data_IF_023602631444
#
_entry.id   IF_023602631444
#
_cell.length_a   1.000
_cell.length_b   1.000
_cell.length_c   1.000
_cell.angle_alpha   90.00
_cell.angle_beta   90.00
_cell.angle_gamma   90.00
#
_symmetry.space_group_name_H-M   'P 1'
#
loop_
_entity.id
_entity.type
_entity.pdbx_description
1 polymer ?
#
# COMPACT_ATOMS: atom_id res chain seq x y z
N UNK A 1 6.94 -20.56 3.69
CA UNK A 1 6.21 -19.18 3.50
C UNK A 1 7.04 -17.82 3.56
N UNK A 2 7.94 -17.84 3.89
CA UNK A 2 8.69 -16.66 4.34
C UNK A 2 9.53 -15.79 3.51
N UNK A 3 9.67 -16.75 2.69
CA UNK A 3 10.19 -16.50 1.10
C UNK A 3 9.47 -16.11 0.15
N UNK A 4 8.21 -16.01 0.06
CA UNK A 4 7.21 -15.46 -0.85
C UNK A 4 6.99 -14.31 -0.20
N UNK A 5 6.63 -13.89 1.37
CA UNK A 5 6.71 -12.63 1.81
C UNK A 5 7.63 -11.46 1.59
N UNK A 6 8.88 -12.36 1.30
CA UNK A 6 10.25 -11.53 1.56
C UNK A 6 10.14 -10.63 -0.39
N UNK A 7 9.86 -11.62 -1.06
CA UNK A 7 9.49 -11.71 -2.72
C UNK A 7 8.96 -10.43 -2.99
N UNK A 8 7.22 -10.63 -2.39
CA UNK A 8 6.38 -9.26 -2.40
C UNK A 8 6.48 -8.21 -1.42
N UNK A 9 7.42 -8.37 -0.55
CA UNK A 9 7.87 -7.01 0.12
C UNK A 9 8.66 -5.96 -0.62
N UNK A 10 9.27 -6.90 -1.14
CA UNK A 10 10.68 -6.38 -1.79
C UNK A 10 9.79 -6.08 -3.38
N UNK A 11 9.13 -6.04 -3.75
CA UNK A 11 7.90 -5.64 -5.24
C UNK A 11 7.75 -4.59 -4.74
N UNK A 12 6.47 -4.78 -3.48
CA UNK A 12 6.53 -3.20 -3.03
C UNK A 12 7.18 -2.43 -2.68
N UNK A 13 8.56 -1.83 -2.23
CA UNK A 13 9.38 -1.27 -2.31
C UNK A 13 9.91 -1.16 -3.39
N UNK A 14 10.13 -1.70 -4.64
CA UNK A 14 9.73 -0.72 -6.08
C UNK A 14 8.22 -0.23 -6.72
N UNK A 15 7.30 -0.45 -6.22
CA UNK A 15 6.31 0.51 -6.04
C UNK A 15 6.25 1.88 -5.15
N UNK A 16 6.95 1.86 -3.74
CA UNK A 16 7.02 3.38 -3.04
C UNK A 16 8.00 4.09 -3.94
N UNK A 17 9.55 3.66 -4.43
CA UNK A 17 10.71 3.81 -4.74
C UNK A 17 10.01 4.66 -6.34
N UNK A 18 9.03 3.94 -6.82
CA UNK A 18 8.75 4.43 -7.99
C UNK A 18 8.33 5.62 -8.54
N UNK A 19 8.72 6.49 -9.56
CA UNK A 19 8.14 7.99 -9.87
C UNK A 19 7.02 7.71 -10.11
N UNK A 20 6.40 6.66 -10.68
CA UNK A 20 5.34 6.89 -11.29
C UNK A 20 4.25 7.56 -10.84
N UNK A 21 3.48 8.60 -11.26
CA UNK A 21 2.31 9.15 -10.52
C UNK A 21 1.05 8.07 -10.56
N UNK A 22 0.92 6.71 -11.30
CA UNK A 22 -0.21 5.99 -11.05
C UNK A 22 0.73 4.24 -11.76
N UNK A 23 0.37 3.20 -10.32
CA UNK A 23 1.07 1.67 -10.82
C UNK A 23 -0.06 1.29 -12.18
N UNK A 24 0.39 0.97 -12.88
CA UNK A 24 -0.18 0.36 -14.45
C UNK A 24 -0.30 -1.26 -13.98
N UNK A 25 0.64 -1.16 -13.74
CA UNK A 25 1.02 -2.72 -13.48
C UNK A 25 2.10 -3.39 -12.20
N UNK A 26 0.96 -4.24 -11.12
CA UNK A 26 1.50 -4.55 -9.90
C UNK A 26 0.79 -5.85 -9.72
N UNK A 27 1.55 -6.48 -8.29
CA UNK A 27 0.75 -7.19 -7.53
C UNK A 27 0.02 -6.63 -6.61
N UNK A 28 -1.57 -7.09 -6.48
CA UNK A 28 -2.32 -6.79 -5.56
C UNK A 28 -1.92 -7.49 -3.90
N UNK A 29 -1.20 -8.96 -4.25
CA UNK A 29 -0.46 -8.89 -2.79
C UNK A 29 0.67 -8.55 -1.99
N UNK A 30 1.65 -8.09 -3.66
CA UNK A 30 2.87 -7.43 -2.62
C UNK A 30 2.14 -6.02 -1.96
N UNK A 31 0.98 -5.15 -2.79
CA UNK A 31 0.81 -4.05 -2.36
C UNK A 31 0.34 -4.53 -0.76
N UNK A 32 -0.52 -5.50 -0.72
CA UNK A 32 -1.51 -5.97 0.58
C UNK A 32 -0.53 -6.42 1.70
N UNK A 33 1.02 -7.34 1.21
CA UNK A 33 1.80 -7.46 2.01
C UNK A 33 2.87 -5.95 2.45
N UNK A 34 2.87 -4.94 1.90
CA UNK A 34 3.52 -3.63 1.87
C UNK A 34 2.87 -3.22 3.01
N UNK A 35 1.64 -2.82 2.54
CA UNK A 35 0.44 -2.28 3.50
C UNK A 35 0.53 -2.48 5.02
N UNK A 36 0.20 -3.99 5.35
CA UNK A 36 0.36 -4.70 6.84
C UNK A 36 1.67 -4.52 7.30
N UNK A 37 2.87 -4.60 6.41
CA UNK A 37 4.32 -4.44 7.22
C UNK A 37 4.51 -2.79 7.35
N UNK A 38 3.95 -1.65 6.84
CA UNK A 38 3.71 -0.55 6.85
C UNK A 38 3.03 0.23 8.24
N UNK A 39 1.55 -0.98 8.55
CA UNK A 39 0.90 -0.57 9.35
C UNK A 39 1.19 -0.66 10.30
N UNK A 40 2.20 -2.28 10.57
CA UNK A 40 3.04 -2.43 11.67
C UNK A 40 4.20 -1.95 12.42
N UNK A 41 4.91 -0.80 11.16
CA UNK A 41 5.63 -0.21 11.60
C UNK A 41 5.53 1.67 11.59
N UNK A 42 4.24 1.17 12.09
CA UNK A 42 3.28 2.93 11.65
C UNK A 42 3.67 3.68 10.85
N UNK A 43 4.40 3.46 9.70
CA UNK A 43 4.18 4.19 8.27
C UNK A 43 3.49 4.55 7.04
N UNK A 44 2.43 5.02 8.09
CA UNK A 44 1.39 5.01 7.50
C UNK A 44 1.42 6.06 6.10
N UNK A 45 2.68 7.18 6.17
CA UNK A 45 2.91 7.62 5.11
C UNK A 45 3.07 7.10 3.78
N UNK A 46 4.24 5.96 3.77
CA UNK A 46 4.37 4.71 3.17
C UNK A 46 2.86 4.35 2.31
N UNK A 47 2.32 4.04 3.08
CA UNK A 47 0.49 3.55 2.86
C UNK A 47 -0.09 4.55 1.92
N UNK A 48 -0.23 5.92 2.54
CA UNK A 48 -0.73 6.82 1.48
C UNK A 48 -0.01 6.88 0.25
N UNK A 49 1.18 7.24 0.18
CA UNK A 49 1.92 7.23 -0.92
C UNK A 49 1.64 6.31 -1.72
N UNK A 50 1.55 4.64 -1.38
CA UNK A 50 1.59 4.08 -2.98
C UNK A 50 0.20 3.72 -2.86
N UNK A 51 -1.03 4.44 -2.18
CA UNK A 51 -2.27 3.95 -2.19
C UNK A 51 -2.85 5.12 -3.29
N UNK A 52 -1.42 6.14 -3.55
CA UNK A 52 -2.16 7.32 -4.14
C UNK A 52 -2.01 6.79 -5.67
N UNK A 53 -0.80 6.25 -5.56
CA UNK A 53 -0.39 5.22 -6.90
C UNK A 53 -1.63 4.59 -7.97
N UNK A 54 -2.45 3.85 -7.30
CA UNK A 54 -3.03 2.58 -6.85
C UNK A 54 -4.39 3.52 -7.84
N UNK A 55 -4.92 2.61 -9.03
CA UNK A 55 -6.37 3.01 -9.90
C UNK A 55 -6.99 3.17 -8.25
N UNK A 56 -7.69 4.19 -8.06
CA UNK A 56 -9.18 4.08 -7.09
C UNK A 56 -10.30 3.17 -7.44
N UNK A 57 -10.27 2.54 -8.62
CA UNK A 57 -11.42 1.42 -8.90
C UNK A 57 -10.59 0.09 -8.32
N UNK A 58 -9.47 -0.47 -8.33
CA UNK A 58 -8.24 -1.34 -8.04
C UNK A 58 -8.92 -1.25 -6.10
N UNK A 59 -8.45 0.00 -5.82
CA UNK A 59 -8.46 -0.30 -4.27
C UNK A 59 -9.77 0.05 -3.96
N UNK A 60 -10.64 0.34 -4.01
CA UNK A 60 -12.35 -0.11 -4.09
C UNK A 60 -12.28 -1.45 -4.04
N UNK A 61 -12.30 -1.88 -4.64
CA UNK A 61 -12.32 -3.21 -5.56
C UNK A 61 -11.79 -4.73 -4.51
N UNK A 62 -10.58 -4.15 -3.66
CA UNK A 62 -9.95 -4.97 -2.60
C UNK A 62 -10.01 -4.10 -1.07
N UNK A 63 -11.16 -4.68 -0.30
CA UNK A 63 -11.69 -4.47 0.97
C UNK A 63 -10.44 -4.37 1.69
N UNK A 64 -9.13 -5.28 1.59
CA UNK A 64 -8.34 -4.91 2.37
C UNK A 64 -7.29 -3.61 2.44
N UNK A 65 -7.06 -3.14 0.80
CA UNK A 65 -6.56 -2.20 1.02
C UNK A 65 -7.13 -1.11 0.89
N UNK A 66 -8.53 -0.98 0.65
CA UNK A 66 -8.88 0.15 1.26
C UNK A 66 -9.37 0.22 3.05
N UNK A 67 -9.03 -0.60 3.54
CA UNK A 67 -9.35 -0.70 4.79
C UNK A 67 -8.14 0.06 5.50
N UNK A 68 -6.64 -0.50 4.84
CA UNK A 68 -5.48 0.03 5.14
C UNK A 68 -5.02 1.75 4.66
N UNK A 69 -5.97 2.09 3.70
CA UNK A 69 -6.12 3.54 3.25
C UNK A 69 -6.64 4.10 4.34
N UNK A 70 -8.11 3.85 4.53
CA UNK A 70 -8.68 4.52 5.64
C UNK A 70 -8.33 5.06 7.01
N UNK A 71 -7.66 3.55 7.36
CA UNK A 71 -6.96 3.54 8.67
C UNK A 71 -5.66 4.77 8.33
N UNK A 72 -5.06 4.48 7.62
CA UNK A 72 -3.68 5.33 7.59
C UNK A 72 -4.01 7.11 6.77
N UNK A 73 -5.22 7.48 6.06
CA UNK A 73 -5.98 8.55 6.39
C UNK A 73 -6.15 9.31 7.49
N UNK A 74 -7.12 8.26 8.16
CA UNK A 74 -7.20 8.56 9.93
C UNK A 74 -6.51 9.05 10.70
N UNK A 75 -5.20 8.32 10.46
CA UNK A 75 -3.89 8.42 11.61
C UNK A 75 -2.96 9.65 11.05
N UNK A 76 -3.28 9.76 9.49
CA UNK A 76 -2.17 11.04 9.32
C UNK A 76 -2.89 12.26 8.89
N UNK A 77 -4.18 12.39 9.11
CA UNK A 77 -5.04 13.50 8.54
C UNK A 77 -6.41 13.66 9.55
N UNK A 78 -5.82 13.03 11.06
CA UNK A 78 -6.71 13.21 11.69
C UNK A 78 -6.81 14.71 12.37
N UNK A 79 -8.36 15.12 11.65
CA UNK A 79 -9.04 15.85 11.85
C UNK A 79 -9.45 17.04 10.40
N UNK A 80 -10.39 16.95 10.05
CA UNK A 80 -11.16 18.15 9.23
C UNK A 80 -11.72 18.76 10.15
#
# INVERSE_FOLDING_TARGET
>A
EKLRERALLREFEEYRESKQKRLKVFRLEAVRAGFKKAWQERDYATIMAVARKIPENVLQEDPKLLMWYDQALTRMGGEL
#
